data_IF_243261856153
#
_entry.id   IF_243261856153
#
_cell.length_a   1.000
_cell.length_b   1.000
_cell.length_c   1.000
_cell.angle_alpha   90.00
_cell.angle_beta   90.00
_cell.angle_gamma   90.00
#
_symmetry.space_group_name_H-M   'P 1'
#
loop_
_entity.id
_entity.type
_entity.pdbx_description
1 polymer ?
#
# COMPACT_ATOMS: atom_id res chain seq x y z
N UNK A 1 29.02 -8.12 1.04
CA UNK A 1 28.25 -7.34 1.59
C UNK A 1 26.79 -7.95 0.99
N UNK A 2 26.14 -8.05 -0.05
CA UNK A 2 25.16 -8.15 -0.75
C UNK A 2 24.54 -9.56 -0.90
N UNK A 3 25.31 -10.63 -1.31
CA UNK A 3 25.02 -11.95 -1.30
C UNK A 3 25.03 -12.78 0.27
N UNK A 4 25.81 -11.96 0.78
CA UNK A 4 25.89 -12.59 2.49
C UNK A 4 24.30 -12.48 3.29
N UNK A 5 24.09 -11.10 2.86
CA UNK A 5 22.15 -9.93 3.31
C UNK A 5 21.48 -10.93 3.00
N UNK A 6 21.27 -11.06 1.65
CA UNK A 6 20.60 -12.30 0.47
C UNK A 6 20.56 -13.27 1.45
N UNK A 7 21.31 -14.52 1.17
CA UNK A 7 21.48 -15.76 1.96
C UNK A 7 20.73 -15.90 3.61
N UNK A 8 21.19 -14.35 4.03
CA UNK A 8 21.28 -14.40 6.03
C UNK A 8 19.54 -14.15 5.97
N UNK A 9 19.00 -13.32 5.02
CA UNK A 9 17.56 -12.68 4.59
C UNK A 9 16.96 -13.68 5.27
N UNK A 10 17.07 -14.79 3.66
CA UNK A 10 16.02 -15.97 3.25
C UNK A 10 16.18 -17.26 4.31
N UNK A 11 17.01 -17.08 5.50
CA UNK A 11 16.98 -18.26 6.30
C UNK A 11 16.84 -17.80 7.50
N UNK A 12 16.95 -16.11 8.16
CA UNK A 12 16.72 -15.57 9.23
C UNK A 12 16.22 -14.66 9.47
N UNK A 13 15.44 -14.04 8.26
CA UNK A 13 14.87 -12.76 8.59
C UNK A 13 13.95 -13.06 8.81
N UNK A 14 12.95 -11.84 9.30
CA UNK A 14 11.65 -11.86 9.41
C UNK A 14 10.48 -11.57 8.36
N UNK A 15 9.41 -12.03 8.92
CA UNK A 15 8.39 -11.84 7.78
C UNK A 15 8.23 -10.30 7.76
N UNK A 16 8.04 -9.72 6.83
CA UNK A 16 7.96 -8.33 6.34
C UNK A 16 6.48 -8.10 6.58
N UNK A 17 5.05 -8.82 6.20
CA UNK A 17 4.14 -8.87 6.53
C UNK A 17 3.99 -8.32 4.92
N UNK A 18 2.26 -7.83 4.00
CA UNK A 18 2.02 -7.44 3.71
C UNK A 18 2.45 -6.09 2.70
N UNK A 19 2.72 -5.30 3.09
CA UNK A 19 2.81 -3.36 3.23
C UNK A 19 3.86 -3.25 4.25
N UNK A 20 5.44 -3.72 4.21
CA UNK A 20 5.85 -2.89 5.81
C UNK A 20 6.36 -1.31 5.48
N UNK A 21 6.35 -1.02 4.36
CA UNK A 21 6.92 0.59 3.59
C UNK A 21 5.53 1.18 4.05
N UNK A 22 4.17 0.82 4.66
CA UNK A 22 3.20 2.09 4.17
C UNK A 22 2.72 2.86 3.12
N UNK A 23 3.03 1.48 1.72
CA UNK A 23 3.15 2.12 0.79
C UNK A 23 1.24 2.10 0.36
N UNK A 24 1.11 3.32 -0.55
CA UNK A 24 -0.23 3.58 -0.39
C UNK A 24 -1.08 2.69 -1.81
N UNK A 25 0.18 2.27 -3.14
CA UNK A 25 -0.18 1.88 -4.05
C UNK A 25 -0.85 0.15 -4.22
N UNK A 26 -1.70 -0.23 -5.19
CA UNK A 26 -2.56 -1.27 -4.94
C UNK A 26 -1.56 -2.96 -5.18
N UNK A 27 -0.34 -2.67 -5.46
CA UNK A 27 0.58 -3.95 -5.12
C UNK A 27 0.57 -4.48 -3.93
N UNK A 28 0.84 -3.34 -3.34
CA UNK A 28 0.66 -3.80 -1.45
C UNK A 28 -0.26 -3.74 -0.80
N UNK A 29 -1.80 -3.93 -1.53
CA UNK A 29 -2.75 -4.19 -1.06
C UNK A 29 -3.61 -5.31 -1.90
N UNK A 30 -2.56 -6.49 -1.85
CA UNK A 30 -3.17 -7.88 -2.04
C UNK A 30 -3.51 -8.51 -0.78
N UNK A 31 -4.54 -9.38 -0.83
CA UNK A 31 -5.03 -9.90 0.14
C UNK A 31 -4.37 -10.84 1.07
N UNK A 32 -3.65 -11.72 0.14
CA UNK A 32 -2.20 -12.66 0.42
C UNK A 32 -0.79 -11.97 0.41
N UNK A 33 0.45 -12.41 0.76
CA UNK A 33 1.48 -11.98 0.93
C UNK A 33 2.35 -13.43 1.54
N UNK A 34 3.14 -13.88 0.08
CA UNK A 34 3.17 -13.36 -1.26
C UNK A 34 1.63 -13.58 -1.69
N UNK A 35 1.43 -12.32 -2.69
CA UNK A 35 0.39 -12.26 -3.55
C UNK A 35 0.31 -13.70 -4.30
N UNK A 36 -0.89 -14.10 -4.43
CA UNK A 36 -1.13 -15.51 -5.10
C UNK A 36 -1.78 -14.98 -6.74
N UNK A 37 -1.68 -16.16 -7.09
CA UNK A 37 -2.19 -16.03 -8.95
C UNK A 37 -3.30 -15.38 -9.56
N UNK A 38 -3.38 -14.26 -10.08
CA UNK A 38 -4.48 -13.21 -9.46
C UNK A 38 -4.58 -12.60 -8.90
N UNK A 39 -3.61 -11.95 -8.00
CA UNK A 39 -3.62 -11.36 -7.24
C UNK A 39 -4.43 -10.79 -6.05
N UNK A 40 -5.81 -10.28 -7.08
CA UNK A 40 -6.99 -9.55 -6.36
C UNK A 40 -8.12 -10.50 -6.07
N UNK A 41 -7.99 -11.25 -6.74
CA UNK A 41 -9.14 -12.56 -6.26
C UNK A 41 -10.16 -12.50 -7.34
N UNK A 42 -11.43 -12.63 -6.86
CA UNK A 42 -12.79 -12.33 -7.60
C UNK A 42 -13.17 -10.89 -7.99
N UNK A 43 -12.69 -10.13 -6.64
CA UNK A 43 -13.21 -8.49 -7.21
C UNK A 43 -12.09 -7.81 -6.93
N UNK A 44 -11.81 -7.08 -7.63
CA UNK A 44 -10.90 -5.91 -7.86
C UNK A 44 -10.84 -4.70 -7.08
N UNK A 45 -9.91 -4.52 -6.30
CA UNK A 45 -10.02 -3.27 -5.47
C UNK A 45 -10.04 -2.15 -6.59
N UNK A 46 -11.75 -0.84 -5.89
CA UNK A 46 -11.67 0.66 -6.01
C UNK A 46 -10.83 1.60 -5.85
N UNK A 47 -9.95 2.00 -7.05
CA UNK A 47 -9.31 3.36 -6.39
C UNK A 47 -10.00 4.28 -6.24
N UNK A 48 -10.17 5.01 -5.22
CA UNK A 48 -10.73 6.40 -4.91
C UNK A 48 -10.15 7.44 -4.45
N UNK A 49 -8.22 7.29 -4.76
CA UNK A 49 -7.26 8.56 -4.77
C UNK A 49 -5.98 7.96 -5.24
N UNK A 50 -5.10 9.50 -5.13
CA UNK A 50 -3.61 9.14 -6.04
C UNK A 50 -3.02 8.27 -5.26
N UNK A 51 -2.05 7.77 -6.10
CA UNK A 51 -0.75 6.65 -5.43
C UNK A 51 0.44 7.77 -4.31
N UNK A 52 -0.17 8.61 -4.16
CA UNK A 52 1.31 9.57 -3.44
C UNK A 52 0.35 9.95 -1.98
N UNK A 53 -0.76 10.27 -1.84
CA UNK A 53 -2.16 10.00 -0.57
C UNK A 53 -1.51 10.12 1.04
N UNK A 54 -0.04 10.69 1.21
CA UNK A 54 0.74 10.33 2.01
C UNK A 54 0.65 11.91 2.65
N UNK A 55 0.46 12.10 4.38
CA UNK A 55 0.43 12.72 5.07
C UNK A 55 -0.89 14.16 4.71
N UNK A 56 -2.11 13.81 4.19
CA UNK A 56 -3.01 14.44 4.34
C UNK A 56 -3.76 15.17 4.92
N UNK A 57 -3.65 16.44 4.85
CA UNK A 57 -4.26 17.29 6.24
C UNK A 57 -5.73 16.80 6.74
N UNK A 58 -5.61 16.88 8.00
CA UNK A 58 -7.08 16.24 8.32
C UNK A 58 -7.15 14.36 8.49
N UNK A 59 -6.32 14.09 7.75
CA UNK A 59 -6.42 12.20 7.97
C UNK A 59 -5.66 11.76 9.58
N UNK A 60 -6.56 10.02 9.24
CA UNK A 60 -6.59 9.71 10.77
C UNK A 60 -4.64 8.94 10.52
N UNK A 61 -4.24 8.74 9.10
CA UNK A 61 -3.01 8.01 9.16
C UNK A 61 -1.82 8.51 8.14
N UNK A 62 -1.16 8.65 8.17
CA UNK A 62 0.36 9.61 7.51
C UNK A 62 -0.10 8.75 5.72
N UNK A 63 -0.27 7.68 5.84
CA UNK A 63 -0.49 6.98 4.68
C UNK A 63 -2.09 6.41 4.35
N UNK A 64 -2.67 6.77 3.48
CA UNK A 64 -3.84 6.35 2.90
C UNK A 64 -3.86 5.21 1.39
N UNK A 65 -3.61 3.81 1.48
CA UNK A 65 -3.88 3.38 0.33
C UNK A 65 -5.00 3.67 -1.02
N UNK A 66 -5.03 3.23 -1.72
CA UNK A 66 -5.57 3.63 -2.95
C UNK A 66 -7.07 2.95 -2.70
N UNK A 67 -7.68 2.02 -2.00
CA UNK A 67 -8.71 0.96 -2.26
C UNK A 67 -9.24 1.79 -0.60
N UNK A 68 -8.84 2.71 -0.25
CA UNK A 68 -9.64 2.68 1.39
C UNK A 68 -10.57 4.14 0.87
N UNK A 69 -11.43 3.65 1.29
CA UNK A 69 -13.00 4.77 0.72
C UNK A 69 -12.90 5.73 1.41
N UNK A 70 -12.95 6.91 1.08
CA UNK A 70 -12.69 8.18 1.87
C UNK A 70 -14.75 8.43 2.61
N UNK A 71 -14.40 9.05 3.50
CA UNK A 71 -15.47 9.60 3.95
C UNK A 71 -15.41 11.25 3.52
N UNK A 72 -16.37 10.97 2.00
CA UNK A 72 -16.30 12.57 1.48
C UNK A 72 -16.35 13.84 1.58
N UNK A 73 -15.56 14.53 2.41
CA UNK A 73 -15.68 15.28 3.19
C UNK A 73 -14.42 16.76 2.89
N UNK A 74 -15.11 17.38 1.32
CA UNK A 74 -14.38 18.64 1.41
C UNK A 74 -13.31 19.19 1.60
N UNK A 75 -11.97 18.69 1.80
CA UNK A 75 -11.10 19.58 1.61
C UNK A 75 -10.64 20.36 0.06
N UNK A 76 -10.63 21.33 0.07
CA UNK A 76 -10.17 21.84 -1.43
C UNK A 76 -9.47 21.43 -2.35
N UNK A 77 -10.43 20.51 -3.58
CA UNK A 77 -9.97 19.90 -4.37
C UNK A 77 -8.95 20.84 -4.96
N UNK A 78 -7.96 19.68 -4.99
CA UNK A 78 -6.70 20.30 -5.23
C UNK A 78 -6.52 20.29 -6.95
N UNK A 79 -6.87 21.29 -7.91
CA UNK A 79 -7.04 21.68 -8.60
C UNK A 79 -6.00 20.63 -9.79
N UNK A 80 -6.00 19.68 -10.61
CA UNK A 80 -4.49 19.28 -11.52
C UNK A 80 -3.94 19.82 -11.75
N UNK A 81 -2.46 19.84 -11.22
CA UNK A 81 -1.30 20.59 -11.93
C UNK A 81 -1.56 20.27 -13.40
#
# INVERSE_FOLDING_TARGET
>A
VFLFNLIWSIRHGREAGGNPWRATTLEWQTPETPPAHGNFGKELPIVYRWAYDYSVPGAKEDFIPQNVPGSFGLGPSREPA
#
